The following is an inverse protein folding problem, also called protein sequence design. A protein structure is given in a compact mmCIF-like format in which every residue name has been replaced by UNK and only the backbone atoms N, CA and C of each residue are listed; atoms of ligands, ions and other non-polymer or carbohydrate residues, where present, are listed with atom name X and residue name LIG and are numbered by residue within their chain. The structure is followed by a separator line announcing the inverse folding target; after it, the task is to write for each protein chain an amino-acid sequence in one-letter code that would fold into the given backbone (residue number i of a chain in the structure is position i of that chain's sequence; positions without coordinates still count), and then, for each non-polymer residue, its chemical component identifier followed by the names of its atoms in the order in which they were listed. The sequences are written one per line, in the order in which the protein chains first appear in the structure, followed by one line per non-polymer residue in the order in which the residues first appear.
data_IF_906509044443
#
_entry.id   IF_906509044443
#
_cell.length_a   1.000
_cell.length_b   1.000
_cell.length_c   1.000
_cell.angle_alpha   90.00
_cell.angle_beta   90.00
_cell.angle_gamma   90.00
#
_symmetry.space_group_name_H-M   'P 1'
#
loop_
_entity.id
_entity.type
_entity.pdbx_description
1 polymer ?
#
# COMPACT_ATOMS: atom_id res chain seq x y z
N UNK A 1 13.46 -2.98 -18.28
CA UNK A 1 13.03 -1.68 -17.29
C UNK A 1 14.43 -1.86 -16.42
N UNK A 2 15.32 -2.92 -15.93
CA UNK A 2 16.15 -3.13 -14.75
C UNK A 2 17.43 -2.67 -15.35
N UNK A 3 18.03 -2.77 -16.64
CA UNK A 3 19.05 -2.32 -16.99
C UNK A 3 19.20 -1.16 -17.62
N UNK A 4 18.13 -0.35 -17.02
CA UNK A 4 17.61 1.20 -17.55
C UNK A 4 18.29 1.94 -16.30
N UNK A 5 18.76 1.16 -15.08
CA UNK A 5 18.92 2.22 -13.57
C UNK A 5 18.09 3.16 -13.34
N UNK A 6 17.36 2.52 -13.64
CA UNK A 6 15.39 3.37 -12.62
C UNK A 6 15.83 3.07 -11.32
N UNK A 7 15.12 4.12 -10.48
CA UNK A 7 15.56 3.46 -8.51
C UNK A 7 14.11 3.07 -8.34
N UNK A 8 13.12 3.22 -8.70
CA UNK A 8 12.10 2.42 -8.26
C UNK A 8 10.97 1.69 -9.25
N UNK A 9 10.45 0.14 -9.00
CA UNK A 9 9.83 -0.32 -10.38
C UNK A 9 8.30 -0.79 -9.44
N UNK A 10 7.39 -0.12 -10.37
CA UNK A 10 5.94 -0.44 -9.92
C UNK A 10 5.14 -1.96 -10.92
N UNK A 11 5.37 -2.48 -9.88
CA UNK A 11 4.47 -4.26 -10.84
C UNK A 11 3.48 -3.70 -9.97
N UNK A 12 2.29 -3.75 -11.34
CA UNK A 12 0.60 -3.35 -11.00
C UNK A 12 -0.25 -4.63 -11.67
N UNK A 13 -0.65 -4.65 -10.69
CA UNK A 13 -1.76 -5.84 -10.68
C UNK A 13 -1.81 -7.23 -10.65
N UNK A 14 -0.41 -7.33 -10.23
CA UNK A 14 0.22 -8.54 -10.38
C UNK A 14 -0.01 -9.72 -9.48
N UNK A 15 -0.02 -11.16 -9.63
CA UNK A 15 -0.31 -11.69 -8.84
C UNK A 15 0.85 -12.19 -7.62
N UNK A 16 0.86 -12.61 -6.13
CA UNK A 16 1.77 -13.15 -5.16
C UNK A 16 2.93 -13.90 -5.87
N UNK A 17 2.36 -14.96 -6.50
CA UNK A 17 3.81 -15.12 -6.84
C UNK A 17 4.09 -14.40 -8.67
N UNK A 18 3.84 -13.96 -9.13
CA UNK A 18 4.39 -12.81 -9.89
C UNK A 18 5.01 -12.01 -9.50
N UNK A 19 5.05 -11.06 -8.23
CA UNK A 19 5.04 -10.31 -7.47
C UNK A 19 6.63 -11.21 -6.57
N UNK A 20 7.05 -12.15 -6.06
CA UNK A 20 7.89 -13.16 -6.10
C UNK A 20 8.73 -13.20 -6.83
N UNK A 21 8.91 -13.43 -8.42
CA UNK A 21 9.30 -13.28 -9.50
C UNK A 21 9.68 -12.16 -10.06
N UNK A 22 8.75 -11.03 -9.77
CA UNK A 22 9.22 -9.43 -9.94
C UNK A 22 10.60 -9.38 -8.92
N UNK A 23 10.45 -9.29 -7.85
CA UNK A 23 11.51 -9.52 -6.83
C UNK A 23 12.90 -9.72 -6.77
N UNK A 24 12.81 -11.65 -7.57
CA UNK A 24 13.59 -12.34 -7.67
C UNK A 24 14.73 -11.56 -9.09
N UNK A 25 13.89 -11.23 -9.56
CA UNK A 25 14.42 -10.58 -11.21
C UNK A 25 15.06 -8.80 -10.92
N UNK A 26 14.34 -8.26 -9.78
CA UNK A 26 15.09 -7.21 -9.83
C UNK A 26 16.10 -7.34 -9.01
N UNK A 27 16.53 -8.25 -8.07
CA UNK A 27 17.54 -8.82 -7.30
C UNK A 27 18.24 -7.64 -6.47
N UNK A 28 17.44 -6.33 -6.07
CA UNK A 28 18.35 -5.54 -4.92
C UNK A 28 18.45 -4.76 -6.03
N UNK A 29 18.54 -4.22 -7.53
CA UNK A 29 18.75 -3.36 -8.95
C UNK A 29 18.05 -1.89 -8.49
N UNK A 30 17.07 -1.90 -8.00
CA UNK A 30 15.98 -1.37 -7.81
C UNK A 30 14.55 -1.24 -6.97
N UNK A 31 14.49 -0.35 -6.17
CA UNK A 31 13.28 -0.48 -4.98
C UNK A 31 12.14 -1.28 -5.84
N UNK A 32 11.19 -2.21 -5.47
CA UNK A 32 9.84 -2.91 -5.77
C UNK A 32 8.87 -2.48 -4.96
N UNK A 33 8.22 -1.34 -5.87
CA UNK A 33 6.55 -1.29 -5.07
C UNK A 33 5.61 -2.29 -5.88
N UNK A 34 4.60 -2.36 -5.11
CA UNK A 34 3.29 -3.47 -5.68
C UNK A 34 2.10 -2.32 -5.33
N UNK A 35 1.04 -2.46 -6.35
CA UNK A 35 -0.08 -1.40 -7.12
C UNK A 35 -1.05 -2.49 -7.40
N UNK A 36 -2.51 -2.15 -7.05
CA UNK A 36 -3.92 -2.73 -7.28
C UNK A 36 -4.27 -3.63 -6.95
N UNK A 37 -5.34 -3.44 -6.50
CA UNK A 37 -6.57 -4.76 -5.57
C UNK A 37 -5.53 -4.79 -4.26
N UNK A 38 -4.86 -4.06 -3.43
CA UNK A 38 -4.70 -4.42 -2.21
C UNK A 38 -5.70 -3.77 -0.98
N UNK A 39 -5.97 -5.31 -0.26
CA UNK A 39 -7.00 -4.71 0.65
C UNK A 39 -6.28 -5.15 2.22
N UNK A 40 -6.84 -5.48 3.28
CA UNK A 40 -6.76 -5.35 4.61
C UNK A 40 -6.63 -7.39 4.44
N UNK A 41 -6.79 -8.38 3.44
CA UNK A 41 -6.76 -9.28 3.40
C UNK A 41 -5.65 -10.36 2.66
N UNK A 42 -5.31 -9.28 1.82
CA UNK A 42 -3.85 -9.11 0.68
C UNK A 42 -3.06 -8.88 1.19
N UNK A 43 -2.51 -7.34 1.69
CA UNK A 43 -1.54 -6.80 2.32
C UNK A 43 -0.26 -7.35 2.87
N UNK A 44 -0.69 -8.40 3.97
CA UNK A 44 0.34 -9.22 4.04
C UNK A 44 0.89 -10.24 3.42
N UNK A 45 0.02 -11.10 2.45
CA UNK A 45 0.71 -11.53 1.23
C UNK A 45 1.84 -11.01 0.62
N UNK A 46 1.18 -9.89 0.46
CA UNK A 46 2.22 -9.00 -1.13
C UNK A 46 3.20 -8.49 0.21
N UNK A 47 3.54 -8.21 1.51
CA UNK A 47 4.25 -7.81 1.84
C UNK A 47 5.95 -8.68 2.27
N UNK A 48 4.77 -10.07 2.37
CA UNK A 48 5.59 -11.43 2.55
C UNK A 48 6.49 -11.69 1.07
N UNK A 49 6.48 -11.26 0.04
CA UNK A 49 7.20 -11.47 -1.27
C UNK A 49 8.53 -10.74 -1.29
N UNK A 50 8.62 -9.74 -0.57
CA UNK A 50 9.81 -9.02 -0.18
C UNK A 50 9.65 -7.87 -0.56
N UNK A 51 8.96 -7.45 -1.85
CA UNK A 51 8.52 -5.66 -1.97
C UNK A 51 9.08 -4.92 -0.62
N UNK A 52 9.24 -3.68 -1.24
CA UNK A 52 9.82 -2.55 -0.50
C UNK A 52 8.76 -1.67 -0.19
N UNK A 53 7.73 -1.32 -1.06
CA UNK A 53 6.63 -0.14 -0.89
C UNK A 53 5.58 -1.10 -1.59
N UNK A 54 3.94 -1.24 -0.66
CA UNK A 54 2.64 -1.16 -1.28
C UNK A 54 1.90 0.31 -1.36
N UNK A 55 1.50 0.60 -2.20
CA UNK A 55 0.79 1.77 -2.54
C UNK A 55 -0.67 1.11 -2.47
N UNK A 56 -1.31 1.59 -1.52
CA UNK A 56 -2.77 1.36 -1.24
C UNK A 56 -4.32 2.49 -2.01
N UNK A 57 -4.58 2.26 -2.71
CA UNK A 57 -6.22 3.37 -3.17
C UNK A 57 -6.68 3.50 -2.55
N UNK A 58 -7.70 2.41 -1.92
CA UNK A 58 -8.18 2.83 -1.00
C UNK A 58 -8.11 3.40 0.46
N UNK A 59 -7.01 3.91 0.86
CA UNK A 59 -7.17 4.82 1.69
C UNK A 59 -7.36 5.57 1.57
N UNK A 60 -7.74 6.46 0.52
CA UNK A 60 -7.96 7.81 -0.06
C UNK A 60 -9.41 7.85 -0.32
N UNK A 61 -9.53 7.38 -1.74
CA UNK A 61 -10.68 6.99 -2.09
C UNK A 61 -11.93 6.35 -1.27
N UNK A 62 -11.88 5.25 -0.36
CA UNK A 62 -12.50 4.70 -0.08
C UNK A 62 -12.52 4.19 1.57
N UNK A 63 -12.06 5.26 2.49
CA UNK A 63 -11.69 5.42 3.46
C UNK A 63 -13.25 5.43 4.40
N UNK A 64 -13.19 4.38 5.02
CA UNK A 64 -14.45 4.24 6.35
C UNK A 64 -14.52 5.85 7.04
N UNK A 65 -15.21 6.91 7.20
CA UNK A 65 -15.24 7.78 7.98
C UNK A 65 -15.59 7.34 9.49
N UNK A 66 -14.56 8.06 10.64
CA UNK A 66 -14.47 7.92 11.39
C UNK A 66 -15.66 8.23 12.27
N UNK A 67 -16.46 7.36 13.01
CA UNK A 67 -18.03 8.62 13.89
C UNK A 67 -17.84 9.34 15.22
N UNK A 68 -17.07 10.40 14.57
CA UNK A 68 -17.48 11.30 15.59
C UNK A 68 -18.50 12.39 16.17
N UNK A 69 -18.24 12.02 17.72
CA UNK A 69 -19.36 13.56 18.21
C UNK A 69 -18.59 14.14 19.67
N UNK A 70 -19.37 15.47 19.92
CA UNK A 70 -19.10 16.12 20.45
C UNK A 70 -20.04 16.48 21.49
N UNK A 71 -20.36 16.04 22.54
CA UNK A 71 -21.03 16.49 23.83
C UNK A 71 -20.94 17.61 24.50
N UNK A 72 -21.14 18.27 24.29
CA UNK A 72 -20.62 19.59 25.32
C UNK A 72 -21.78 20.25 25.73
N UNK A 73 -21.60 20.55 27.54
CA UNK A 73 -22.34 20.99 28.35
C UNK A 73 -21.64 22.49 28.65
N UNK A 74 -22.76 23.73 28.63
CA UNK A 74 -22.04 25.04 28.79
C UNK A 74 -22.53 25.77 30.02
N UNK A 75 -22.11 25.45 31.10
CA UNK A 75 -23.03 26.63 31.89
C UNK A 75 -22.42 28.36 31.69
N UNK A 76 -23.77 28.55 31.08
CA UNK A 76 -23.42 29.83 31.48
C UNK A 76 -23.95 30.49 32.73
N UNK A 77 -22.78 30.82 33.67
CA UNK A 77 -23.83 30.78 34.83
C UNK A 77 -24.11 32.04 34.58
N UNK A 78 -24.73 32.52 35.96
CA UNK A 78 -25.59 33.80 36.63
C UNK A 78 -24.66 34.13 37.86
#
# INVERSE_FOLDING_TARGET
VVAAGIGTIMLDNFTVDQLREGVATVAGRARIEASGGVSLDTVRQIAETGVDVISVGALTHSARALDLGLDLRIDLGR
#
